data_IF_171830534259
#
_entry.id   IF_171830534259
#
_cell.length_a   1.000
_cell.length_b   1.000
_cell.length_c   1.000
_cell.angle_alpha   90.00
_cell.angle_beta   90.00
_cell.angle_gamma   90.00
#
_symmetry.space_group_name_H-M   'P 1'
#
loop_
_entity.id
_entity.type
_entity.pdbx_description
1 polymer ?
#
# COMPACT_ATOMS: atom_id res chain seq x y z
N UNK A 1 -1.52 3.78 -5.60
CA UNK A 1 -1.05 3.40 -4.87
C UNK A 1 0.44 3.87 -4.87
N UNK A 2 1.17 5.10 -4.09
CA UNK A 2 2.19 5.20 -3.87
C UNK A 2 2.50 4.90 -2.67
N UNK A 3 4.21 4.47 -3.01
CA UNK A 3 4.78 4.18 -1.26
C UNK A 3 5.96 5.69 -1.86
N UNK A 4 5.53 6.00 -0.62
CA UNK A 4 6.97 7.30 -1.17
C UNK A 4 6.78 8.68 -1.79
N UNK A 5 4.85 8.95 -1.59
CA UNK A 5 4.14 10.29 -2.54
C UNK A 5 5.68 11.57 -2.94
N UNK A 6 5.84 11.84 -1.83
CA UNK A 6 6.55 13.06 -2.18
C UNK A 6 8.05 12.84 -2.89
N UNK A 7 8.24 11.67 -3.26
CA UNK A 7 9.65 11.53 -4.51
C UNK A 7 8.88 11.47 -5.95
N UNK A 8 7.38 11.18 -5.75
CA UNK A 8 7.22 11.06 -7.31
C UNK A 8 6.17 12.45 -7.52
N UNK A 9 5.95 13.11 -7.05
CA UNK A 9 6.07 14.70 -7.47
C UNK A 9 6.66 16.00 -7.97
N UNK A 10 6.76 16.30 -9.42
CA UNK A 10 7.72 17.20 -9.31
C UNK A 10 7.68 18.70 -9.53
N UNK A 11 6.34 19.29 -8.64
CA UNK A 11 5.73 20.64 -8.50
C UNK A 11 5.97 20.89 -7.12
N UNK A 12 6.29 22.07 -6.25
CA UNK A 12 5.97 22.47 -5.35
C UNK A 12 5.09 22.74 -4.70
N UNK A 13 4.13 22.99 -5.57
CA UNK A 13 2.53 22.95 -4.93
C UNK A 13 1.83 21.64 -4.50
N UNK A 14 1.91 20.84 -5.00
CA UNK A 14 2.20 18.80 -4.66
C UNK A 14 2.38 18.51 -3.89
N UNK A 15 3.96 19.15 -3.10
CA UNK A 15 5.46 18.66 -2.36
C UNK A 15 4.15 19.14 -1.05
N UNK A 16 4.48 20.41 -1.12
CA UNK A 16 3.62 21.59 -0.10
C UNK A 16 2.09 20.62 0.74
N UNK A 17 1.47 20.55 -0.22
CA UNK A 17 0.17 20.07 -0.13
C UNK A 17 0.29 18.77 0.36
N UNK A 18 0.80 17.53 0.15
CA UNK A 18 1.27 16.13 0.57
C UNK A 18 1.90 16.19 2.03
N UNK A 19 2.87 17.27 1.89
CA UNK A 19 3.55 17.17 3.61
C UNK A 19 2.64 18.19 4.47
N UNK A 20 1.88 18.85 4.20
CA UNK A 20 0.44 18.94 4.92
C UNK A 20 -0.34 17.72 5.52
N UNK A 21 -0.92 16.83 4.58
CA UNK A 21 -1.50 15.20 4.81
C UNK A 21 -0.40 14.37 5.54
N UNK A 22 0.54 14.54 5.27
CA UNK A 22 1.17 13.37 6.24
C UNK A 22 1.46 14.08 7.29
N UNK A 23 1.64 15.46 7.82
CA UNK A 23 1.62 16.09 8.76
C UNK A 23 0.74 15.59 10.08
N UNK A 24 -0.32 15.45 8.89
CA UNK A 24 -2.03 14.90 9.70
C UNK A 24 -1.90 13.81 10.23
N UNK A 25 -1.44 12.89 9.41
CA UNK A 25 -1.20 11.51 10.08
C UNK A 25 -0.50 11.19 11.08
N UNK A 26 0.87 12.25 11.19
CA UNK A 26 2.03 12.36 12.15
C UNK A 26 1.17 12.70 13.56
N UNK A 27 0.02 13.35 13.32
CA UNK A 27 -0.37 13.88 14.58
C UNK A 27 -1.85 13.52 14.95
N UNK A 28 -2.17 12.78 14.18
CA UNK A 28 -3.38 11.29 14.41
C UNK A 28 -2.91 10.25 15.26
N UNK A 29 -1.20 10.02 14.60
CA UNK A 29 -0.75 8.91 15.72
C UNK A 29 -0.46 9.05 16.73
N UNK A 30 0.15 10.62 17.01
CA UNK A 30 0.37 11.17 18.49
C UNK A 30 -1.17 11.51 19.74
N UNK A 31 -2.58 11.46 18.54
CA UNK A 31 -3.61 11.95 19.10
C UNK A 31 -3.95 10.40 19.81
N UNK A 32 -3.82 8.96 19.39
CA UNK A 32 -4.05 7.55 19.30
C UNK A 32 -3.32 7.25 20.72
N UNK A 33 -2.39 7.89 21.06
CA UNK A 33 -1.09 7.53 22.00
C UNK A 33 0.13 6.63 21.25
N UNK A 34 0.27 6.69 20.29
CA UNK A 34 0.87 5.62 19.03
C UNK A 34 1.95 6.05 18.74
N UNK A 35 3.11 5.76 18.50
CA UNK A 35 4.97 6.11 17.74
C UNK A 35 4.40 6.98 17.01
N UNK A 36 4.95 8.45 17.13
CA UNK A 36 5.33 9.31 16.35
C UNK A 36 5.96 8.88 15.10
N UNK A 37 5.35 9.17 14.22
CA UNK A 37 5.87 8.77 12.27
C UNK A 37 5.94 10.33 11.33
N UNK A 38 7.43 10.06 10.59
CA UNK A 38 7.08 10.73 9.96
C UNK A 38 8.13 10.07 8.28
N UNK A 39 7.18 11.30 7.22
CA UNK A 39 7.73 10.36 6.10
C UNK A 39 9.17 10.38 5.86
N UNK A 40 9.71 9.56 5.51
CA UNK A 40 11.22 9.99 4.68
C UNK A 40 11.33 10.13 3.25
N UNK A 41 12.62 10.50 3.38
CA UNK A 41 12.88 10.82 1.87
C UNK A 41 13.28 9.57 1.28
N UNK A 42 12.38 8.76 -0.03
CA UNK A 42 12.56 8.12 -0.68
C UNK A 42 13.14 8.23 -2.03
N UNK A 43 14.05 6.87 -2.58
CA UNK A 43 14.52 7.25 -3.79
C UNK A 43 13.17 7.35 -5.12
N UNK A 44 13.05 8.20 -6.01
CA UNK A 44 11.98 8.18 -7.27
C UNK A 44 11.87 6.69 -8.11
N UNK A 45 12.62 6.12 -8.08
CA UNK A 45 12.92 4.83 -8.71
C UNK A 45 12.15 3.82 -8.02
N UNK A 46 11.75 3.75 -7.07
CA UNK A 46 10.96 3.28 -5.96
C UNK A 46 9.64 3.18 -5.87
N UNK A 47 9.35 4.70 -6.53
CA UNK A 47 7.53 4.72 -6.57
C UNK A 47 6.70 3.71 -7.50
N UNK A 48 5.51 3.87 -7.11
CA UNK A 48 4.36 2.86 -7.49
C UNK A 48 2.61 3.67 -7.51
N UNK A 49 1.87 3.45 -8.22
CA UNK A 49 0.73 4.15 -8.68
C UNK A 49 -0.90 3.04 -8.74
N UNK A 50 -1.88 3.98 -8.23
CA UNK A 50 -3.16 2.91 -8.19
C UNK A 50 -3.80 4.43 -7.59
N UNK A 51 -5.52 4.25 -7.86
CA UNK A 51 -6.30 5.13 -7.12
C UNK A 51 -7.42 4.55 -6.06
N UNK A 52 -7.20 4.71 -4.58
CA UNK A 52 -8.25 4.78 -3.82
C UNK A 52 -7.98 5.61 -2.59
N UNK A 53 -8.72 5.76 -1.51
CA UNK A 53 -8.50 6.88 -0.21
C UNK A 53 -7.79 6.38 0.69
N UNK A 54 -6.70 7.12 1.57
CA UNK A 54 -6.32 6.75 2.92
C UNK A 54 -5.21 6.59 3.07
N UNK A 55 -4.64 5.99 4.33
CA UNK A 55 -3.29 5.89 4.11
C UNK A 55 -2.60 4.49 4.80
N UNK A 56 -1.89 3.44 5.10
CA UNK A 56 -1.08 2.69 5.26
C UNK A 56 0.24 3.41 5.82
N UNK A 57 0.37 3.16 6.98
CA UNK A 57 2.10 4.09 7.31
C UNK A 57 2.75 2.68 8.14
N UNK A 58 3.95 2.61 8.22
CA UNK A 58 5.10 1.68 8.37
C UNK A 58 4.60 1.36 10.31
N UNK A 59 3.52 1.67 10.96
CA UNK A 59 3.80 1.57 12.41
C UNK A 59 2.63 0.29 12.89
N UNK A 60 3.32 -0.38 13.60
CA UNK A 60 2.45 -1.95 14.02
C UNK A 60 1.41 -1.30 15.10
N UNK A 61 0.02 -1.71 14.36
CA UNK A 61 -1.27 -1.32 15.70
C UNK A 61 -2.49 -1.68 14.89
N UNK A 62 -3.29 -2.16 15.67
CA UNK A 62 -4.46 -3.23 15.23
C UNK A 62 -5.45 -2.77 14.66
N UNK A 63 -6.26 -1.68 15.45
CA UNK A 63 -7.23 -1.01 15.14
C UNK A 63 -7.48 0.06 13.66
N UNK A 64 -8.05 -0.46 12.53
CA UNK A 64 -8.31 1.02 11.65
C UNK A 64 -8.05 2.65 12.48
N UNK A 65 -7.80 3.51 12.54
CA UNK A 65 -7.91 4.69 12.88
C UNK A 65 -9.11 5.15 11.93
N UNK A 66 -9.86 6.06 12.49
CA UNK A 66 -10.73 6.83 11.51
C UNK A 66 -10.98 8.23 11.70
N UNK A 67 -10.49 9.15 11.63
CA UNK A 67 -10.29 10.48 11.79
C UNK A 67 -10.47 11.23 10.43
N UNK A 68 -11.79 12.22 10.64
CA UNK A 68 -12.30 12.90 9.35
C UNK A 68 -10.60 14.10 8.86
N UNK A 69 -10.11 14.52 9.99
CA UNK A 69 -8.78 15.03 9.64
C UNK A 69 -7.55 14.65 8.78
N UNK A 70 -7.70 13.32 8.22
CA UNK A 70 -6.53 12.70 7.18
C UNK A 70 -7.56 11.95 6.36
N UNK A 71 -6.62 12.55 5.26
CA UNK A 71 -7.66 12.45 3.35
C UNK A 71 -7.83 11.40 3.89
N UNK A 72 -9.12 10.70 3.01
CA UNK A 72 -10.32 9.59 3.16
C UNK A 72 -10.62 9.20 4.23
N UNK A 73 -9.94 9.44 5.26
CA UNK A 73 -10.66 9.64 6.85
C UNK A 73 -10.44 7.99 7.50
N UNK A 74 -8.89 7.49 6.69
CA UNK A 74 -9.37 5.85 7.36
C UNK A 74 -7.05 6.02 7.49
N UNK A 75 -6.86 5.42 8.40
CA UNK A 75 -5.40 5.12 8.56
C UNK A 75 -5.07 3.82 8.81
N UNK A 76 -4.54 2.53 8.13
CA UNK A 76 -4.20 1.55 8.45
C UNK A 76 -2.88 1.82 8.98
N UNK A 77 -2.40 0.44 9.33
CA UNK A 77 -0.98 0.36 9.65
C UNK A 77 -0.21 -1.02 8.45
N UNK A 78 0.94 -0.88 8.15
CA UNK A 78 1.41 -1.27 6.75
C UNK A 78 1.78 -3.56 7.38
N UNK A 79 2.51 -2.61 8.59
CA UNK A 79 1.91 -4.47 9.35
C UNK A 79 1.19 -5.58 9.54
N UNK A 80 -0.23 -4.91 9.41
CA UNK A 80 -1.03 -5.60 9.85
C UNK A 80 -1.79 -5.85 8.58
N UNK A 81 -1.40 -4.81 7.37
CA UNK A 81 -1.97 -5.15 6.13
C UNK A 81 -1.39 -6.40 5.43
N UNK A 82 0.12 -6.01 5.74
CA UNK A 82 1.39 -7.43 4.94
C UNK A 82 0.33 -8.74 5.69
N UNK A 83 0.32 -8.70 6.81
CA UNK A 83 -0.20 -10.08 8.26
C UNK A 83 -1.91 -10.21 7.12
N UNK A 84 -2.86 -9.36 7.22
CA UNK A 84 -3.75 -9.84 6.23
C UNK A 84 -3.57 -10.36 4.92
N UNK A 85 -3.05 -9.56 3.85
CA UNK A 85 -2.84 -10.02 2.71
C UNK A 85 -1.74 -11.31 2.13
N UNK A 86 -1.13 -11.51 3.48
CA UNK A 86 -0.05 -12.83 3.59
C UNK A 86 -1.39 -14.13 3.97
N UNK A 87 -1.93 -13.47 4.62
CA UNK A 87 -3.20 -14.75 4.64
C UNK A 87 -3.87 -14.91 3.61
N UNK A 88 -4.59 -14.07 2.95
CA UNK A 88 -5.60 -14.13 1.66
C UNK A 88 -4.21 -14.62 0.47
N UNK A 89 -3.10 -14.78 0.46
CA UNK A 89 -2.68 -15.05 -0.54
C UNK A 89 -2.38 -16.48 -0.42
N UNK A 90 -2.09 -17.03 0.73
CA UNK A 90 -2.43 -18.43 1.19
C UNK A 90 -3.57 -19.31 0.82
N UNK A 91 -4.84 -18.46 0.73
CA UNK A 91 -6.37 -18.61 0.63
C UNK A 91 -6.38 -18.82 -1.00
N UNK A 92 -5.76 -17.51 -1.82
CA UNK A 92 -5.35 -17.84 -3.34
C UNK A 92 -4.65 -18.58 -4.30
N UNK A 93 -3.74 -19.42 -3.03
CA UNK A 93 -2.80 -20.33 -3.58
C UNK A 93 -2.32 -19.41 -4.29
N UNK A 94 -1.09 -18.03 -4.02
CA UNK A 94 -0.26 -17.49 -5.09
C UNK A 94 1.39 -18.53 -4.27
N UNK A 95 1.83 -18.51 -5.82
CA UNK A 95 2.99 -18.74 -5.95
C UNK A 95 3.68 -17.79 -4.72
N UNK A 96 4.41 -18.29 -3.71
CA UNK A 96 5.63 -17.51 -2.91
C UNK A 96 6.56 -16.18 -4.22
N UNK A 97 6.92 -17.01 -5.04
CA UNK A 97 7.76 -16.16 -5.56
C UNK A 97 7.40 -15.38 -7.22
N UNK A 98 5.68 -15.88 -6.89
CA UNK A 98 5.48 -14.59 -8.18
C UNK A 98 5.51 -13.11 -7.69
N UNK A 99 5.87 -12.71 -9.04
CA UNK A 99 6.08 -11.25 -9.30
C UNK A 99 4.79 -10.81 -9.56
N UNK A 100 4.87 -9.40 -8.76
CA UNK A 100 3.85 -8.28 -8.92
C UNK A 100 3.97 -7.95 -10.19
N UNK A 101 4.97 -7.70 -10.70
CA UNK A 101 4.86 -7.13 -12.10
C UNK A 101 4.94 -7.64 -13.07
N UNK A 102 4.44 -9.15 -13.16
CA UNK A 102 4.87 -10.49 -14.21
C UNK A 102 4.01 -9.82 -15.00
N UNK A 103 4.36 -10.28 -16.31
CA UNK A 103 3.62 -10.47 -17.85
C UNK A 103 2.12 -11.09 -17.22
N UNK A 104 2.60 -12.67 -16.25
CA UNK A 104 1.64 -13.51 -16.12
C UNK A 104 0.79 -12.89 -15.60
N UNK A 105 0.92 -12.19 -14.16
CA UNK A 105 -0.19 -11.66 -13.21
C UNK A 105 -0.70 -10.39 -14.09
N UNK A 106 0.01 -9.56 -15.09
CA UNK A 106 -0.91 -8.45 -16.29
C UNK A 106 -2.02 -8.95 -16.83
N UNK A 107 -1.38 -10.32 -17.63
CA UNK A 107 -2.72 -10.75 -18.22
C UNK A 107 -3.32 -11.31 -17.93
N UNK A 108 -3.63 -12.19 -16.39
CA UNK A 108 -4.19 -13.02 -15.38
C UNK A 108 -5.05 -11.85 -15.65
N UNK A 109 -4.75 -10.32 -14.78
CA UNK A 109 -5.61 -9.20 -14.36
C UNK A 109 -6.78 -8.86 -15.94
N UNK A 110 -6.14 -9.14 -16.51
CA UNK A 110 -6.67 -8.81 -17.95
C UNK A 110 -7.67 -9.48 -18.64
N UNK A 111 -7.70 -10.73 -18.25
CA UNK A 111 -8.35 -12.24 -18.14
C UNK A 111 -8.27 -13.75 -19.08
N UNK A 112 -6.61 -12.96 -19.71
CA UNK A 112 -6.08 -14.31 -19.60
C UNK A 112 -5.58 -15.58 -18.69
N UNK A 113 -5.84 -16.44 -19.13
CA UNK A 113 -5.93 -17.80 -18.25
C UNK A 113 -5.34 -18.50 -18.74
N UNK A 114 -4.06 -18.78 -17.92
CA UNK A 114 -3.13 -20.14 -18.46
C UNK A 114 -3.04 -20.90 -18.20
N UNK A 115 -3.46 -21.32 -16.90
CA UNK A 115 -3.96 -22.56 -15.83
C UNK A 115 -5.26 -22.45 -15.42
N UNK A 116 -6.01 -23.02 -15.97
CA UNK A 116 -7.69 -23.04 -15.76
C UNK A 116 -7.68 -23.53 -13.89
N UNK A 117 -6.69 -24.52 -13.56
CA UNK A 117 -6.79 -25.45 -12.29
C UNK A 117 -6.38 -24.05 -11.45
N UNK A 118 -5.56 -23.29 -11.53
CA UNK A 118 -4.49 -22.45 -10.89
C UNK A 118 -5.68 -21.61 -10.02
N UNK A 119 -6.06 -21.47 -8.56
CA UNK A 119 -7.00 -21.17 -8.30
C UNK A 119 -6.28 -19.29 -8.39
N UNK A 120 -5.64 -18.59 -7.94
CA UNK A 120 -5.03 -17.10 -8.14
C UNK A 120 -5.41 -16.88 -9.70
N UNK A 121 -5.57 -17.56 -10.52
CA UNK A 121 -5.87 -17.03 -12.01
C UNK A 121 -7.54 -17.43 -12.23
N UNK A 122 -8.17 -18.31 -11.55
CA UNK A 122 -9.54 -17.73 -11.46
C UNK A 122 -9.84 -16.61 -10.59
N UNK A 123 -9.60 -16.38 -9.46
CA UNK A 123 -9.55 -14.80 -8.83
C UNK A 123 -8.50 -13.59 -9.02
N UNK A 124 -8.48 -13.68 -10.46
CA UNK A 124 -7.05 -12.72 -11.13
C UNK A 124 -7.71 -11.35 -10.45
N UNK A 125 -8.73 -10.88 -10.07
CA UNK A 125 -7.93 -9.13 -9.53
C UNK A 125 -8.54 -9.56 -8.22
N UNK A 126 -8.45 -10.64 -7.32
CA UNK A 126 -7.69 -10.55 -6.29
C UNK A 126 -6.78 -10.56 -5.61
N UNK A 127 -6.20 -11.35 -6.85
CA UNK A 127 -5.01 -11.98 -6.66
C UNK A 127 -3.98 -11.25 -7.08
N UNK A 128 -4.38 -10.38 -7.92
CA UNK A 128 -3.44 -8.50 -8.64
C UNK A 128 -3.31 -7.91 -7.38
N UNK A 129 -4.70 -7.81 -6.66
CA UNK A 129 -5.12 -6.36 -5.87
C UNK A 129 -3.69 -6.83 -4.49
N UNK A 130 -3.80 -8.36 -4.10
CA UNK A 130 -3.29 -9.14 -2.57
C UNK A 130 -1.44 -9.07 -3.25
N UNK A 131 -1.25 -8.93 -4.19
CA UNK A 131 0.20 -9.01 -4.54
C UNK A 131 0.91 -8.03 -4.87
N UNK A 132 0.15 -6.86 -5.32
CA UNK A 132 0.65 -5.40 -5.12
C UNK A 132 0.39 -4.67 -3.91
N UNK A 133 -0.50 -5.04 -2.82
CA UNK A 133 -0.59 -4.60 -1.70
C UNK A 133 0.94 -5.36 -0.61
N UNK A 134 1.28 -6.72 -1.07
CA UNK A 134 1.90 -7.28 -0.57
C UNK A 134 3.23 -6.70 -0.66
N UNK A 135 4.07 -6.30 -1.97
CA UNK A 135 4.69 -5.43 -2.44
C UNK A 135 4.52 -3.99 -1.77
N UNK A 136 3.69 -3.69 -1.98
CA UNK A 136 3.95 -1.79 -1.48
C UNK A 136 3.99 -2.27 0.12
N UNK A 137 3.01 -3.30 1.15
CA UNK A 137 3.58 -3.19 2.63
C UNK A 137 4.82 -3.71 2.96
N UNK A 138 5.43 -4.45 1.97
CA UNK A 138 6.81 -4.49 2.17
C UNK A 138 7.85 -3.46 2.29
N UNK A 139 7.24 -2.95 1.11
CA UNK A 139 8.10 -1.35 0.60
C UNK A 139 8.33 -0.18 1.68
N UNK A 140 6.93 -0.22 1.76
CA UNK A 140 6.65 0.81 3.01
C UNK A 140 7.62 0.40 4.66
N UNK A 141 7.63 -0.65 4.84
CA UNK A 141 8.07 -1.41 6.04
C UNK A 141 9.25 -1.32 6.07
N UNK A 142 10.10 -1.60 5.07
CA UNK A 142 11.81 -1.35 4.51
C UNK A 142 12.04 -0.11 4.43
N UNK A 143 11.28 1.03 3.60
CA UNK A 143 11.85 2.22 3.53
C UNK A 143 11.26 3.08 4.70
N UNK A 144 10.15 2.65 5.44
CA UNK A 144 9.83 3.52 6.49
C UNK A 144 8.37 4.72 5.95
N UNK A 145 8.17 4.21 4.34
CA UNK A 145 7.52 5.66 4.20
C UNK A 145 5.73 5.16 4.18
N UNK A 146 4.68 5.87 3.73
CA UNK A 146 3.77 5.59 3.76
C UNK A 146 2.95 5.08 2.54
N UNK A 147 2.23 3.75 2.61
CA UNK A 147 1.39 3.83 1.38
C UNK A 147 0.22 4.62 1.35
N UNK A 148 0.13 5.52 0.00
CA UNK A 148 -1.16 6.52 -0.41
C UNK A 148 -2.03 5.71 -1.30
N UNK A 149 -2.87 6.02 -1.68
CA UNK A 149 -3.68 5.81 -2.89
C UNK A 149 -4.31 7.09 -3.32
N UNK A 150 -3.19 8.36 -4.44
CA UNK A 150 -3.59 9.39 -5.09
C UNK A 150 -3.92 8.81 -6.30
#
# INVERSE_FOLDING_TARGET
MFVGILTALDDEEGVAHYRGELAMVTATLKAAGLPTWHEPDVDPDEAYDEQMYGYYVPVDFQPVIIDERVSGGYLGSSHRLLDECLRLARLLELPDDLDPWSDAVCDAAEGAISDPSALWQQYRVESFSCLRLIAAARTSISTGAAITFA
#
